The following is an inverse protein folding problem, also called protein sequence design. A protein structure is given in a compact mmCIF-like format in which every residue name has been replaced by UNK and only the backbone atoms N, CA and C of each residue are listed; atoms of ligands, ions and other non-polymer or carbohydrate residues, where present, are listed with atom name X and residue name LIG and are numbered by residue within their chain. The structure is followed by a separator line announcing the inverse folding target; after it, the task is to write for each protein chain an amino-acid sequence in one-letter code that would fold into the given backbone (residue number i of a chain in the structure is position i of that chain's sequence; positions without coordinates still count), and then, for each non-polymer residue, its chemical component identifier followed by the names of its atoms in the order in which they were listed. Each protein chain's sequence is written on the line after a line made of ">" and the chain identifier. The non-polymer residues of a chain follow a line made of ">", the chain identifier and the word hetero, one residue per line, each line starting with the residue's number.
data_IF_710444429842
#
_entry.id   IF_710444429842
#
_cell.length_a   1.000
_cell.length_b   1.000
_cell.length_c   1.000
_cell.angle_alpha   90.00
_cell.angle_beta   90.00
_cell.angle_gamma   90.00
#
_symmetry.space_group_name_H-M   'P 1'
#
loop_
_entity.id
_entity.type
_entity.pdbx_description
1 polymer ?
#
# COMPACT_ATOMS: atom_id res chain seq x y z
N UNK A 1 -2.78 -15.82 -11.65
CA UNK A 1 -4.36 -16.17 -11.24
C UNK A 1 -5.06 -14.83 -12.05
N UNK A 2 -5.51 -15.84 -13.14
CA UNK A 2 -6.64 -14.63 -13.91
C UNK A 2 -8.06 -14.24 -12.51
N UNK A 3 -8.49 -12.54 -12.53
CA UNK A 3 -9.29 -12.30 -11.88
C UNK A 3 -10.71 -12.95 -12.12
N UNK A 4 -11.05 -13.55 -10.79
CA UNK A 4 -12.72 -14.36 -10.62
C UNK A 4 -13.36 -12.82 -11.12
N UNK A 5 -14.01 -12.62 -12.01
CA UNK A 5 -14.90 -11.69 -12.55
C UNK A 5 -15.85 -11.39 -11.47
N UNK A 6 -15.78 -12.01 -10.53
CA UNK A 6 -17.05 -11.92 -9.96
C UNK A 6 -16.71 -11.70 -8.14
N UNK A 7 -15.67 -10.90 -7.68
CA UNK A 7 -14.88 -11.06 -6.38
C UNK A 7 -15.07 -9.41 -6.92
N UNK A 8 -15.64 -8.65 -5.80
CA UNK A 8 -15.27 -6.70 -6.39
C UNK A 8 -14.38 -6.42 -5.47
N UNK A 9 -13.26 -5.56 -5.83
CA UNK A 9 -11.95 -4.95 -5.12
C UNK A 9 -12.98 -4.43 -4.20
N UNK A 10 -12.35 -3.64 -2.81
CA UNK A 10 -12.25 -3.45 -1.67
C UNK A 10 -12.08 -1.43 -2.26
N UNK A 11 -13.51 -0.84 -1.73
CA UNK A 11 -12.90 0.45 -2.39
C UNK A 11 -13.04 1.31 -1.68
N UNK A 12 -12.29 2.27 -1.22
CA UNK A 12 -12.06 3.22 -0.26
C UNK A 12 -12.31 4.26 -0.62
N UNK A 13 -13.95 5.12 -0.60
CA UNK A 13 -14.09 6.53 -1.10
C UNK A 13 -13.43 7.80 0.33
N UNK A 14 -13.26 8.65 -0.89
CA UNK A 14 -12.35 9.75 -0.21
C UNK A 14 -12.67 11.19 -1.00
N UNK A 15 -12.42 11.98 -0.30
CA UNK A 15 -13.06 13.51 -0.41
C UNK A 15 -11.63 13.97 -0.85
N UNK A 16 -11.69 15.44 -1.82
CA UNK A 16 -10.56 15.77 -1.86
C UNK A 16 -9.86 16.87 -0.93
N UNK A 17 -8.71 16.82 -0.69
CA UNK A 17 -7.97 17.86 0.48
C UNK A 17 -8.29 17.35 2.23
N UNK A 18 -8.91 16.24 1.81
CA UNK A 18 -8.72 15.34 3.71
C UNK A 18 -7.78 14.42 3.79
N UNK A 19 -7.24 14.25 4.83
CA UNK A 19 -6.09 13.45 5.53
C UNK A 19 -7.36 11.91 6.22
N UNK A 20 -7.30 10.80 5.47
CA UNK A 20 -7.50 9.48 6.00
C UNK A 20 -6.34 8.43 6.61
N UNK A 21 -6.42 8.02 7.47
CA UNK A 21 -5.82 7.22 8.51
C UNK A 21 -6.05 5.72 8.26
N UNK A 22 -5.36 4.79 7.31
CA UNK A 22 -5.30 3.66 7.40
C UNK A 22 -4.12 2.80 8.55
N UNK A 23 -5.19 1.67 8.90
CA UNK A 23 -4.47 1.38 9.75
C UNK A 23 -4.56 -0.12 9.02
N UNK A 24 -3.62 -0.87 8.61
CA UNK A 24 -3.29 -2.22 7.78
C UNK A 24 -2.04 -2.67 8.95
N UNK A 25 -3.15 -4.54 9.03
CA UNK A 25 -2.49 -5.35 9.28
C UNK A 25 -2.08 -6.58 8.21
N UNK A 26 -1.01 -7.08 8.13
CA UNK A 26 -0.37 -8.04 7.71
C UNK A 26 -1.17 -9.98 8.36
N UNK A 27 -1.78 -10.29 8.17
CA UNK A 27 -2.50 -10.98 8.54
C UNK A 27 -2.20 -12.24 7.70
N UNK A 28 -0.95 -12.27 6.98
CA UNK A 28 -0.40 -13.33 6.35
C UNK A 28 0.26 -14.14 7.03
N UNK A 29 0.19 -15.91 6.43
CA UNK A 29 0.99 -16.53 7.22
C UNK A 29 2.30 -16.61 6.94
N UNK A 30 3.28 -16.55 5.99
CA UNK A 30 4.64 -16.64 5.70
C UNK A 30 5.45 -15.46 4.98
N UNK A 31 4.28 -14.38 4.13
CA UNK A 31 4.57 -13.47 3.17
C UNK A 31 4.57 -12.24 4.15
N UNK A 32 5.73 -11.18 3.83
CA UNK A 32 5.50 -9.83 4.27
C UNK A 32 4.91 -8.87 2.71
N UNK A 33 4.11 -8.08 3.57
CA UNK A 33 3.50 -7.37 2.56
C UNK A 33 3.82 -5.83 2.07
N UNK A 34 3.91 -5.84 0.59
CA UNK A 34 4.49 -4.34 0.49
C UNK A 34 3.07 -3.94 0.12
N UNK A 35 3.56 -2.29 0.81
CA UNK A 35 2.26 -1.07 0.87
C UNK A 35 2.58 -0.32 -0.20
N UNK A 36 1.97 0.00 -1.08
CA UNK A 36 2.22 1.59 -1.72
C UNK A 36 0.70 2.00 -1.99
N UNK A 37 0.33 3.36 -2.63
CA UNK A 37 -0.38 3.94 -3.19
C UNK A 37 -0.12 4.58 -4.47
N UNK A 38 -0.53 4.59 -5.41
CA UNK A 38 -0.25 5.15 -6.88
C UNK A 38 -0.47 6.54 -6.61
N UNK A 39 0.08 7.83 -7.38
CA UNK A 39 0.85 8.94 -7.08
C UNK A 39 0.54 9.38 -5.48
N UNK A 40 0.47 8.89 -4.56
CA UNK A 40 0.61 9.22 -3.30
C UNK A 40 1.59 8.28 -2.32
N UNK A 41 2.03 9.80 -0.85
CA UNK A 41 2.78 9.63 -0.33
C UNK A 41 2.05 8.98 0.56
N UNK A 42 2.73 7.45 2.06
CA UNK A 42 2.26 7.40 2.25
C UNK A 42 2.48 8.24 3.97
N UNK A 43 1.96 8.56 4.61
CA UNK A 43 2.75 9.33 6.21
C UNK A 43 2.47 8.45 7.12
N UNK A 44 3.79 7.66 7.53
CA UNK A 44 3.73 6.79 8.56
C UNK A 44 3.21 7.58 10.00
N UNK A 45 2.61 7.09 10.93
CA UNK A 45 2.58 7.66 11.82
C UNK A 45 2.40 6.48 13.44
N UNK A 46 2.38 5.56 13.29
CA UNK A 46 2.43 4.47 14.25
C UNK A 46 2.82 3.04 13.37
N UNK A 47 3.51 2.33 14.43
CA UNK A 47 3.88 0.72 14.03
C UNK A 47 3.40 -0.13 15.01
N UNK A 48 2.95 -1.26 14.93
CA UNK A 48 2.83 -2.17 15.76
C UNK A 48 2.09 -1.34 17.34
N UNK A 49 0.99 -0.30 17.06
CA UNK A 49 -0.11 0.07 18.13
C UNK A 49 0.65 1.43 18.41
N UNK A 50 2.25 1.61 18.24
CA UNK A 50 3.05 2.33 18.56
C UNK A 50 3.39 3.75 17.94
N UNK A 51 3.11 4.99 18.40
CA UNK A 51 3.06 5.85 17.76
C UNK A 51 4.88 6.36 17.43
N UNK A 52 4.44 6.60 16.57
CA UNK A 52 6.21 7.35 16.13
C UNK A 52 6.33 8.80 15.26
N UNK A 53 7.57 9.22 15.55
CA UNK A 53 7.64 10.69 14.93
C UNK A 53 7.24 10.53 13.17
N UNK A 54 6.12 11.12 12.72
CA UNK A 54 5.49 11.11 11.27
C UNK A 54 6.94 11.52 10.24
N UNK A 55 6.82 10.59 9.28
CA UNK A 55 7.93 10.35 8.07
C UNK A 55 7.12 9.93 7.13
N UNK A 56 7.26 10.46 5.69
CA UNK A 56 6.74 10.16 4.29
C UNK A 56 7.97 9.12 4.15
N UNK A 57 6.90 8.20 3.05
CA UNK A 57 7.58 7.06 2.19
C UNK A 57 6.95 6.55 1.06
N UNK A 58 7.48 6.19 0.13
CA UNK A 58 6.62 5.37 -0.80
C UNK A 58 6.00 4.22 -0.99
N UNK A 59 7.15 3.70 0.30
CA UNK A 59 6.73 2.11 0.12
C UNK A 59 6.28 2.07 1.87
N UNK A 60 6.22 1.05 2.29
CA UNK A 60 5.81 0.70 3.73
C UNK A 60 6.17 -1.20 3.26
N UNK A 61 7.03 -1.83 3.92
CA UNK A 61 6.39 -3.33 3.98
C UNK A 61 6.57 -3.46 5.92
N UNK A 62 5.14 -4.41 5.64
CA UNK A 62 5.04 -5.41 6.97
C UNK A 62 5.33 -6.51 7.62
N UNK A 63 5.88 -7.32 8.12
CA UNK A 63 5.97 -8.92 8.44
C UNK A 63 4.71 -9.16 8.80
N UNK A 64 4.59 -10.75 8.62
CA UNK A 64 3.46 -11.56 9.23
C UNK A 64 2.92 -11.48 10.66
N UNK A 65 1.75 -10.31 11.17
CA UNK A 65 1.36 -9.94 12.31
C UNK A 65 1.93 -8.56 12.81
N UNK A 66 2.37 -7.83 12.11
CA UNK A 66 2.68 -6.60 12.06
C UNK A 66 2.35 -5.93 11.79
N UNK A 67 1.61 -4.62 12.22
CA UNK A 67 0.84 -3.26 11.84
C UNK A 67 0.82 -2.07 11.74
N UNK A 68 0.60 -1.52 10.96
CA UNK A 68 0.96 0.32 10.16
C UNK A 68 -0.18 0.80 10.14
N UNK A 69 -0.32 2.52 11.16
CA UNK A 69 -0.73 3.34 10.96
C UNK A 69 -0.53 4.24 9.90
N UNK A 70 -0.62 4.90 8.78
CA UNK A 70 -0.41 5.91 7.30
C UNK A 70 -1.59 6.81 6.83
N UNK A 71 -1.14 7.63 6.99
CA UNK A 71 -2.02 8.82 6.26
C UNK A 71 -1.99 9.17 5.07
N UNK A 72 -2.92 9.25 4.11
CA UNK A 72 -2.69 9.68 2.74
C UNK A 72 -3.91 10.99 2.94
N UNK A 73 -2.76 11.97 2.26
CA UNK A 73 -3.52 13.08 1.81
C UNK A 73 -4.15 13.42 0.68
N UNK A 74 -4.90 13.56 0.36
CA UNK A 74 -5.71 13.32 -0.97
C UNK A 74 -5.73 14.50 -1.66
N UNK A 75 -4.41 14.71 -2.08
CA UNK A 75 -4.73 16.40 -3.26
C UNK A 75 -4.06 15.79 -4.13
N UNK A 76 -4.53 14.78 -5.05
CA UNK A 76 -4.25 13.95 -6.57
C UNK A 76 -5.77 14.62 -7.48
N UNK A 77 -5.50 14.51 -8.61
CA UNK A 77 -6.91 14.97 -9.08
C UNK A 77 -7.70 13.66 -8.88
N UNK A 78 -9.12 14.28 -9.29
CA UNK A 78 -10.44 13.14 -9.15
C UNK A 78 -10.26 12.42 -10.28
N UNK A 79 -9.57 11.22 -9.65
CA UNK A 79 -9.50 10.02 -10.24
C UNK A 79 -9.47 8.63 -9.70
N UNK A 80 -9.25 7.78 -9.84
CA UNK A 80 -9.36 6.03 -9.22
C UNK A 80 -7.75 6.09 -8.93
N UNK A 81 -7.19 5.66 -7.86
CA UNK A 81 -6.09 5.21 -7.68
C UNK A 81 -5.89 3.56 -6.82
N UNK A 82 -4.60 3.37 -7.10
CA UNK A 82 -4.53 1.78 -6.83
C UNK A 82 -3.72 1.44 -5.24
N UNK A 83 -4.92 1.03 -4.02
CA UNK A 83 -3.80 0.60 -3.12
C UNK A 83 -3.11 -0.59 -3.19
N UNK A 84 -1.74 -0.72 -3.95
CA UNK A 84 -1.22 -1.93 -4.02
C UNK A 84 -1.07 -2.54 -2.82
N UNK A 85 -1.02 -4.10 -2.92
CA UNK A 85 -0.18 -5.18 -1.75
C UNK A 85 0.48 -6.34 -2.82
N UNK A 86 1.24 -6.35 -2.31
CA UNK A 86 2.62 -7.05 -3.02
C UNK A 86 3.36 -8.01 -1.90
N UNK A 87 3.37 -9.13 -2.53
CA UNK A 87 3.65 -9.94 -1.12
C UNK A 87 5.30 -10.19 -1.60
N UNK A 88 6.28 -10.10 -0.77
CA UNK A 88 7.49 -9.77 -0.96
C UNK A 88 8.42 -11.73 -1.32
N UNK A 89 9.19 -11.80 -1.88
CA UNK A 89 10.11 -13.24 -1.59
C UNK A 89 10.05 -13.59 -0.82
N UNK A 90 10.07 -14.92 0.37
CA UNK A 90 10.06 -15.64 1.27
C UNK A 90 10.78 -16.93 1.23
N UNK A 91 11.63 -17.30 1.93
CA UNK A 91 12.31 -18.45 2.64
C UNK A 91 11.31 -19.13 3.22
N UNK A 92 10.92 -20.73 3.10
CA UNK A 92 10.45 -21.55 4.28
C UNK A 92 11.79 -22.34 4.94
N UNK A 93 11.08 -22.51 6.07
CA UNK A 93 12.22 -23.85 6.92
C UNK A 93 12.75 -24.45 6.25
N UNK A 94 12.70 -25.02 5.05
CA UNK A 94 14.13 -26.18 4.23
C UNK A 94 14.62 -24.78 3.47
N UNK A 95 14.59 -23.66 3.65
CA UNK A 95 15.49 -22.31 2.71
C UNK A 95 15.32 -22.43 1.03
N UNK A 96 14.23 -22.94 0.94
CA UNK A 96 13.77 -22.36 -0.73
C UNK A 96 12.91 -21.35 -0.76
N UNK A 97 13.35 -20.53 -1.32
CA UNK A 97 13.24 -19.25 -1.69
C UNK A 97 11.92 -18.88 -2.86
N UNK A 98 10.77 -18.80 -1.98
CA UNK A 98 9.67 -18.59 -3.21
C UNK A 98 9.74 -16.85 -3.25
N UNK A 99 9.94 -16.58 -4.63
CA UNK A 99 10.05 -15.84 -5.50
C UNK A 99 9.32 -15.25 -6.38
N UNK A 100 7.99 -16.12 -6.01
CA UNK A 100 6.36 -16.10 -6.66
C UNK A 100 6.16 -14.95 -5.65
N UNK A 101 5.98 -13.15 -6.37
CA UNK A 101 5.52 -12.25 -5.50
C UNK A 101 3.76 -12.22 -6.22
N UNK A 102 3.15 -12.36 -5.60
CA UNK A 102 1.81 -12.25 -5.62
C UNK A 102 1.18 -10.87 -5.49
N UNK A 103 0.73 -9.84 -6.50
CA UNK A 103 0.18 -8.71 -6.27
C UNK A 103 -1.22 -8.40 -6.18
N UNK A 104 -2.20 -7.78 -5.19
CA UNK A 104 -3.09 -7.35 -5.59
C UNK A 104 -3.80 -6.04 -5.28
N UNK A 105 -4.81 -5.27 -5.52
CA UNK A 105 -4.68 -3.74 -4.97
C UNK A 105 -6.18 -3.94 -4.40
N UNK A 106 -6.92 -2.43 -3.46
CA UNK A 106 -7.62 -1.79 -3.75
C UNK A 106 -8.08 -0.68 -4.43
N UNK A 107 -9.25 -0.01 -4.64
CA UNK A 107 -9.43 0.97 -5.12
C UNK A 107 -9.88 2.55 -4.53
N UNK A 108 -9.13 3.36 -4.23
CA UNK A 108 -8.88 4.79 -3.42
C UNK A 108 -9.72 5.85 -4.51
N UNK A 109 -11.37 5.51 -4.37
CA UNK A 109 -11.98 6.64 -5.01
C UNK A 109 -12.31 7.84 -4.98
N UNK A 110 -12.00 9.08 -5.68
CA UNK A 110 -12.17 10.15 -5.14
C UNK A 110 -13.58 10.71 -5.69
N UNK A 111 -14.54 11.15 -4.28
CA UNK A 111 -15.43 11.60 -4.56
C UNK A 111 -16.29 11.90 -6.13
N UNK A 112 -17.03 11.31 -6.63
CA UNK A 112 -17.80 12.00 -7.71
C UNK A 112 -16.79 11.22 -9.19
N UNK A 113 -16.11 10.44 -9.04
CA UNK A 113 -15.39 9.29 -9.89
C UNK A 113 -15.99 8.12 -10.23
N UNK A 114 -16.45 7.11 -11.60
CA UNK A 114 -17.34 6.25 -11.55
C UNK A 114 -16.39 5.14 -10.94
N UNK A 115 -16.47 4.40 -9.86
CA UNK A 115 -15.65 3.63 -9.14
C UNK A 115 -15.54 2.09 -9.92
N UNK A 116 -15.88 2.26 -11.33
CA UNK A 116 -16.06 1.15 -12.04
C UNK A 116 -15.03 1.14 -13.17
N UNK A 117 -14.70 2.62 -13.43
CA UNK A 117 -13.24 3.13 -14.57
C UNK A 117 -12.38 2.85 -13.86
N UNK A 118 -11.87 2.04 -14.79
CA UNK A 118 -10.07 1.17 -14.72
C UNK A 118 -9.34 2.15 -13.76
N UNK A 119 -8.89 2.18 -12.69
CA UNK A 119 -7.94 3.08 -11.88
C UNK A 119 -6.74 3.40 -13.10
N UNK A 120 -6.25 4.44 -13.24
CA UNK A 120 -4.95 5.28 -14.14
C UNK A 120 -4.05 4.35 -12.93
N UNK A 121 -2.96 3.78 -13.63
CA UNK A 121 -1.52 3.41 -12.49
C UNK A 121 -0.99 4.58 -13.00
N UNK A 122 -0.56 5.63 -12.00
CA UNK A 122 0.37 6.66 -11.60
C UNK A 122 1.78 6.20 -10.47
N UNK A 123 2.35 5.21 -11.14
CA UNK A 123 3.65 5.65 -10.28
C UNK A 123 4.49 6.49 -10.43
N UNK A 124 4.87 6.96 -8.58
CA UNK A 124 5.47 8.13 -8.81
C UNK A 124 7.28 7.52 -9.18
N UNK A 125 7.43 8.80 -10.38
CA UNK A 125 8.33 8.21 -11.49
C UNK A 125 9.79 8.96 -10.54
N UNK A 126 9.87 7.84 -9.77
CA UNK A 126 11.48 7.10 -8.93
C UNK A 126 12.84 7.32 -9.99
N UNK A 127 13.83 8.24 -9.59
CA UNK A 127 15.14 8.55 -9.87
C UNK A 127 16.04 8.27 -9.50
N UNK A 128 17.80 8.21 -9.52
CA UNK A 128 19.17 8.41 -8.50
C UNK A 128 18.83 9.35 -8.06
N UNK A 129 18.47 10.72 -8.52
CA UNK A 129 18.55 11.61 -8.05
C UNK A 129 16.99 11.98 -7.09
N UNK A 130 15.86 11.61 -7.26
CA UNK A 130 14.90 11.42 -6.76
C UNK A 130 14.43 9.97 -6.40
N UNK A 131 15.26 9.01 -5.28
CA UNK A 131 14.66 8.13 -5.09
C UNK A 131 13.14 7.77 -4.50
N UNK A 132 13.01 6.53 -4.45
CA UNK A 132 11.81 6.05 -4.13
C UNK A 132 12.07 5.88 -2.33
N UNK A 133 11.54 5.99 -1.55
CA UNK A 133 11.90 5.30 -0.13
C UNK A 133 10.86 4.34 0.05
N UNK A 134 11.94 3.68 0.18
CA UNK A 134 11.13 2.01 0.99
C UNK A 134 11.54 1.83 2.66
N UNK A 135 10.90 1.36 3.46
CA UNK A 135 10.71 1.18 4.42
C UNK A 135 10.30 -0.14 5.12
N UNK A 136 11.38 -1.16 5.60
CA UNK A 136 11.49 -2.25 5.67
C UNK A 136 11.27 -2.75 7.37
N UNK A 137 11.70 -1.91 8.19
CA UNK A 137 11.86 -2.03 9.41
C UNK A 137 11.99 -0.61 9.65
N UNK A 138 10.80 -0.41 10.68
CA UNK A 138 10.43 0.94 11.47
C UNK A 138 11.09 1.17 12.48
N UNK A 139 11.22 0.09 13.47
CA UNK A 139 12.09 -0.12 14.65
C UNK A 139 13.17 -1.11 14.57
N UNK A 140 14.73 -0.19 14.16
CA UNK A 140 15.71 -0.86 14.81
C UNK A 140 16.29 -1.26 15.89
#
# INVERSE_FOLDING_TARGET
>A
MPELGFLPLETFRVKLYQYYRFRTINACFLAALEISVDDHMLIIVAVDGNDVVPFKTDIVVIKPGESVDYIIFTDRPHDNYRINYITTATSDVTGETFTSRRSTYAILNYHGVDENEIPIIRQRACSPIVPCKAVNQVFG
#
